data_IF_069933360714
#
_entry.id   IF_069933360714
#
_cell.length_a   1.000
_cell.length_b   1.000
_cell.length_c   1.000
_cell.angle_alpha   90.00
_cell.angle_beta   90.00
_cell.angle_gamma   90.00
#
_symmetry.space_group_name_H-M   'P 1'
#
loop_
_entity.id
_entity.type
_entity.pdbx_description
1 polymer ?
#
# COMPACT_ATOMS: atom_id res chain seq x y z
N UNK A 1 -49.92 -74.25 20.87
CA UNK A 1 -48.24 -73.44 20.29
C UNK A 1 -48.72 -71.77 20.03
N UNK A 2 -49.73 -71.24 19.01
CA UNK A 2 -49.70 -70.37 18.64
C UNK A 2 -50.17 -69.39 19.92
N UNK A 3 -50.69 -70.31 20.42
CA UNK A 3 -51.92 -69.30 21.69
C UNK A 3 -50.55 -69.00 22.82
N UNK A 4 -49.55 -70.34 22.85
CA UNK A 4 -48.21 -69.70 23.85
C UNK A 4 -47.23 -68.20 23.27
N UNK A 5 -47.05 -68.80 22.15
CA UNK A 5 -46.95 -66.97 21.89
C UNK A 5 -47.32 -65.81 21.28
N UNK A 6 -48.25 -65.82 21.65
CA UNK A 6 -48.99 -64.82 21.82
C UNK A 6 -49.71 -64.06 22.95
N UNK A 7 -49.55 -65.40 23.89
CA UNK A 7 -49.19 -64.57 25.57
C UNK A 7 -48.10 -64.04 26.01
N UNK A 8 -46.84 -64.62 25.56
CA UNK A 8 -45.22 -64.41 25.78
C UNK A 8 -44.92 -63.78 24.95
N UNK A 9 -45.77 -63.57 24.04
CA UNK A 9 -44.98 -62.29 22.65
C UNK A 9 -43.51 -62.94 22.28
N UNK A 10 -43.01 -63.85 22.63
CA UNK A 10 -41.83 -64.52 22.12
C UNK A 10 -41.48 -65.93 21.38
N UNK A 11 -40.87 -65.75 20.17
CA UNK A 11 -40.88 -66.77 19.78
C UNK A 11 -39.30 -67.23 19.54
N UNK A 12 -39.36 -68.68 19.65
CA UNK A 12 -37.86 -69.59 19.46
C UNK A 12 -37.50 -69.42 17.88
N UNK A 13 -36.20 -68.95 17.87
CA UNK A 13 -35.81 -69.20 16.77
C UNK A 13 -35.78 -70.62 16.05
N UNK A 14 -35.63 -71.41 16.21
CA UNK A 14 -35.59 -72.74 16.00
C UNK A 14 -36.83 -73.28 15.39
N UNK A 15 -37.94 -72.58 15.69
CA UNK A 15 -39.35 -73.12 15.86
C UNK A 15 -39.64 -72.15 15.00
N UNK A 16 -39.29 -70.77 14.39
CA UNK A 16 -39.63 -69.66 13.79
C UNK A 16 -38.89 -70.55 12.15
N UNK A 17 -37.74 -71.30 12.46
CA UNK A 17 -37.37 -71.43 10.71
C UNK A 17 -37.83 -72.92 10.25
N UNK A 18 -38.58 -73.50 11.27
CA UNK A 18 -39.07 -74.85 10.68
C UNK A 18 -40.21 -74.54 9.99
N UNK A 19 -40.86 -73.11 10.48
CA UNK A 19 -42.22 -72.64 9.69
C UNK A 19 -41.94 -72.42 8.37
N UNK A 20 -43.44 -72.94 7.28
CA UNK A 20 -43.18 -72.19 5.94
C UNK A 20 -43.49 -70.33 6.06
N UNK A 21 -43.00 -69.78 4.74
CA UNK A 21 -43.55 -68.22 5.06
C UNK A 21 -44.94 -67.98 4.70
N UNK A 22 -45.89 -68.69 4.58
CA UNK A 22 -47.10 -68.27 5.01
C UNK A 22 -47.67 -68.35 6.21
N UNK A 23 -47.09 -69.75 6.85
CA UNK A 23 -47.61 -69.87 8.23
C UNK A 23 -46.70 -68.45 9.06
N UNK A 24 -45.25 -68.23 8.50
CA UNK A 24 -44.57 -67.27 9.22
C UNK A 24 -45.30 -65.80 9.13
N UNK A 25 -46.03 -65.85 7.86
CA UNK A 25 -47.04 -64.24 7.24
C UNK A 25 -48.09 -64.54 8.81
N UNK A 26 -48.80 -65.61 8.61
CA UNK A 26 -50.05 -65.71 9.67
C UNK A 26 -49.42 -65.23 10.86
N UNK A 27 -48.40 -65.86 11.54
CA UNK A 27 -47.64 -65.75 12.77
C UNK A 27 -47.67 -64.53 13.47
N UNK A 28 -46.96 -63.87 12.79
CA UNK A 28 -46.58 -62.18 12.24
C UNK A 28 -47.13 -61.12 12.38
N UNK A 29 -48.68 -61.48 11.83
CA UNK A 29 -49.67 -60.99 11.57
C UNK A 29 -50.55 -61.11 12.90
N UNK A 30 -50.50 -62.10 13.64
CA UNK A 30 -51.65 -62.35 14.98
C UNK A 30 -50.40 -61.68 15.90
N UNK A 31 -49.64 -61.46 15.57
CA UNK A 31 -48.56 -61.16 16.86
C UNK A 31 -49.01 -59.81 17.06
N UNK A 32 -48.79 -59.29 15.50
CA UNK A 32 -48.81 -57.68 15.26
C UNK A 32 -50.48 -57.21 15.71
N UNK A 33 -51.33 -57.96 15.51
CA UNK A 33 -52.75 -58.03 16.24
C UNK A 33 -53.31 -57.64 17.64
N UNK A 34 -51.96 -59.04 18.37
CA UNK A 34 -51.85 -58.88 19.64
C UNK A 34 -51.37 -57.45 20.60
N UNK A 35 -50.21 -57.25 19.93
CA UNK A 35 -49.39 -55.77 20.39
C UNK A 35 -50.37 -54.75 20.09
N UNK A 36 -51.41 -54.64 19.12
CA UNK A 36 -51.92 -53.44 19.15
C UNK A 36 -53.00 -53.45 20.04
N UNK A 37 -53.67 -55.04 20.43
CA UNK A 37 -55.00 -54.86 21.35
C UNK A 37 -54.40 -55.12 22.58
N UNK A 38 -53.29 -55.47 23.44
CA UNK A 38 -52.52 -54.61 24.26
C UNK A 38 -51.93 -53.12 24.73
N UNK A 39 -51.87 -52.72 23.49
CA UNK A 39 -51.79 -51.31 23.16
C UNK A 39 -52.61 -50.44 24.12
N UNK A 40 -53.83 -50.54 23.07
CA UNK A 40 -55.41 -49.86 23.20
C UNK A 40 -56.02 -50.51 24.13
N UNK A 41 -55.42 -51.58 25.21
CA UNK A 41 -56.52 -51.71 26.51
C UNK A 41 -55.19 -50.91 27.03
N UNK A 42 -54.17 -50.83 27.17
CA UNK A 42 -53.23 -49.91 28.29
C UNK A 42 -54.09 -48.58 28.16
N UNK A 43 -54.18 -48.44 26.78
CA UNK A 43 -54.18 -46.74 26.47
C UNK A 43 -55.64 -46.17 27.14
N UNK A 44 -56.78 -47.59 27.22
CA UNK A 44 -58.29 -47.45 27.85
C UNK A 44 -58.25 -47.57 29.15
N UNK A 45 -57.40 -48.15 29.62
CA UNK A 45 -57.40 -48.24 31.04
C UNK A 45 -56.21 -47.14 31.66
N UNK A 46 -55.58 -46.30 30.94
CA UNK A 46 -55.07 -45.23 31.66
C UNK A 46 -55.81 -44.00 31.74
N UNK A 47 -56.66 -43.67 30.25
CA UNK A 47 -58.23 -43.00 30.05
C UNK A 47 -58.88 -43.28 30.98
N UNK A 48 -59.42 -44.50 31.78
CA UNK A 48 -60.21 -44.90 32.87
C UNK A 48 -60.17 -44.26 33.79
N UNK A 49 -58.65 -44.56 34.29
CA UNK A 49 -57.98 -44.35 35.67
C UNK A 49 -57.80 -42.88 36.15
N UNK A 50 -57.56 -42.03 34.23
CA UNK A 50 -57.56 -40.83 34.36
C UNK A 50 -58.96 -39.99 34.91
N UNK A 51 -60.17 -40.91 34.61
CA UNK A 51 -61.19 -40.33 34.36
C UNK A 51 -62.06 -40.98 36.13
N UNK A 52 -61.34 -41.68 37.06
CA UNK A 52 -61.38 -41.64 38.36
C UNK A 52 -60.84 -40.94 39.37
N UNK A 53 -59.45 -40.52 38.98
CA UNK A 53 -58.76 -40.22 40.04
C UNK A 53 -59.05 -38.64 39.73
N UNK A 54 -60.44 -38.15 39.65
CA UNK A 54 -60.24 -36.50 39.27
C UNK A 54 -61.93 -36.11 40.15
N UNK A 55 -61.61 -36.50 41.86
CA UNK A 55 -62.59 -35.82 42.42
C UNK A 55 -62.11 -35.66 43.76
N UNK A 56 -61.50 -33.95 43.16
CA UNK A 56 -60.57 -33.79 44.65
C UNK A 56 -60.60 -31.84 44.30
N UNK A 57 -60.95 -31.39 45.49
CA UNK A 57 -61.26 -29.61 45.36
C UNK A 57 -60.12 -29.08 44.82
N UNK A 58 -60.31 -27.68 43.77
CA UNK A 58 -59.56 -26.86 43.58
C UNK A 58 -59.94 -25.71 42.32
N UNK A 59 -60.14 -24.94 42.55
CA UNK A 59 -60.28 -23.56 41.45
C UNK A 59 -60.33 -23.98 39.81
N UNK A 60 -61.86 -23.67 39.44
CA UNK A 60 -61.52 -22.89 37.96
C UNK A 60 -60.44 -22.64 37.52
N UNK A 61 -59.77 -23.47 36.59
CA UNK A 61 -58.46 -22.32 36.00
C UNK A 61 -59.38 -21.81 34.46
N UNK A 62 -59.77 -20.34 34.76
CA UNK A 62 -60.09 -19.71 33.58
C UNK A 62 -58.93 -19.26 32.62
N UNK A 63 -58.86 -19.47 31.53
CA UNK A 63 -57.09 -19.21 30.43
C UNK A 63 -58.08 -17.88 30.43
N UNK A 64 -56.95 -16.38 31.13
CA UNK A 64 -57.18 -15.57 30.49
C UNK A 64 -56.65 -15.00 29.52
N UNK A 65 -56.84 -14.62 28.41
CA UNK A 65 -56.02 -14.73 26.76
C UNK A 65 -55.48 -13.07 27.26
N UNK A 66 -54.21 -12.97 26.96
CA UNK A 66 -53.77 -11.84 26.83
C UNK A 66 -54.67 -10.66 25.87
N UNK A 67 -54.80 -9.95 25.96
CA UNK A 67 -55.33 -8.67 24.48
C UNK A 67 -54.39 -8.05 24.52
N UNK A 68 -54.22 -7.72 23.25
CA UNK A 68 -53.60 -7.14 22.36
C UNK A 68 -54.09 -5.46 22.31
N UNK A 69 -52.98 -4.35 21.75
CA UNK A 69 -53.68 -3.04 21.67
C UNK A 69 -55.00 -2.87 21.04
N UNK A 70 -54.72 -3.55 20.39
CA UNK A 70 -56.32 -3.38 19.24
C UNK A 70 -57.71 -4.39 19.98
N UNK A 71 -57.24 -4.87 21.16
CA UNK A 71 -58.58 -5.77 21.90
C UNK A 71 -58.66 -6.94 21.33
N UNK A 72 -57.97 -7.82 20.60
CA UNK A 72 -58.09 -8.90 19.96
C UNK A 72 -57.13 -9.95 21.09
N UNK A 73 -57.25 -11.17 20.29
CA UNK A 73 -56.45 -12.05 21.66
C UNK A 73 -54.53 -12.00 21.22
N UNK A 74 -54.00 -11.82 22.09
CA UNK A 74 -52.06 -11.15 21.55
C UNK A 74 -51.57 -12.78 21.15
N UNK A 75 -51.20 -12.65 19.99
CA UNK A 75 -50.65 -13.20 19.31
C UNK A 75 -48.85 -13.21 19.13
N UNK A 76 -47.86 -13.65 19.67
CA UNK A 76 -46.29 -13.92 19.51
C UNK A 76 -45.77 -14.64 18.13
N UNK A 77 -45.75 -14.13 17.35
CA UNK A 77 -45.02 -14.54 16.41
C UNK A 77 -43.55 -14.46 16.62
N UNK A 78 -42.88 -15.46 16.16
CA UNK A 78 -41.29 -16.06 16.29
C UNK A 78 -40.48 -15.36 15.69
N UNK A 79 -39.88 -14.01 15.44
CA UNK A 79 -39.25 -13.10 14.85
C UNK A 79 -39.73 -11.83 13.84
N UNK A 80 -41.19 -11.50 15.24
CA UNK A 80 -41.25 -10.67 14.35
C UNK A 80 -42.05 -9.45 15.75
N UNK A 81 -41.20 -9.19 16.80
CA UNK A 81 -41.45 -8.45 17.74
C UNK A 81 -39.78 -7.84 17.57
N UNK A 82 -39.86 -6.49 17.65
CA UNK A 82 -38.67 -5.61 18.23
C UNK A 82 -37.41 -6.01 18.90
N UNK A 83 -36.39 -6.31 18.16
CA UNK A 83 -34.60 -6.82 18.42
C UNK A 83 -35.04 -8.77 18.36
N UNK A 84 -35.83 -9.20 17.64
CA UNK A 84 -35.77 -10.74 17.58
C UNK A 84 -35.14 -11.18 16.38
N UNK A 85 -34.57 -12.12 16.14
CA UNK A 85 -33.94 -12.33 15.27
C UNK A 85 -34.95 -13.21 13.96
N UNK A 86 -34.99 -12.91 12.93
CA UNK A 86 -36.29 -13.21 11.91
C UNK A 86 -36.11 -14.67 11.68
N UNK A 87 -37.28 -15.63 11.83
CA UNK A 87 -37.73 -16.81 11.58
C UNK A 87 -36.90 -17.45 10.65
N UNK A 88 -36.57 -16.82 9.75
CA UNK A 88 -35.75 -17.67 8.60
C UNK A 88 -34.03 -17.70 8.78
N UNK A 89 -33.53 -16.53 10.01
CA UNK A 89 -32.15 -16.30 10.04
C UNK A 89 -31.86 -17.53 11.59
N UNK A 90 -32.87 -17.70 12.68
CA UNK A 90 -33.16 -18.79 13.25
C UNK A 90 -32.79 -20.26 12.75
N UNK A 91 -33.87 -20.30 11.79
CA UNK A 91 -33.97 -21.93 11.13
C UNK A 91 -32.45 -21.63 10.67
N UNK A 92 -31.86 -21.07 9.80
CA UNK A 92 -30.40 -20.87 9.01
C UNK A 92 -29.30 -21.07 10.54
N UNK A 93 -29.01 -20.61 11.23
CA UNK A 93 -28.62 -20.82 12.01
C UNK A 93 -28.47 -22.42 12.31
N UNK A 94 -29.70 -22.90 13.03
CA UNK A 94 -30.09 -24.37 13.13
C UNK A 94 -29.50 -25.12 12.71
N UNK A 95 -29.72 -25.07 11.67
CA UNK A 95 -29.46 -25.66 10.43
C UNK A 95 -27.56 -25.88 10.13
N UNK A 96 -27.02 -24.80 10.19
CA UNK A 96 -25.80 -24.45 10.32
C UNK A 96 -24.98 -25.27 11.65
N UNK A 97 -25.26 -25.12 12.55
CA UNK A 97 -24.79 -25.53 14.00
C UNK A 97 -25.18 -27.07 13.54
N UNK A 98 -26.18 -27.49 12.65
CA UNK A 98 -26.64 -29.15 12.82
C UNK A 98 -25.58 -29.97 12.23
N UNK A 99 -25.15 -28.89 10.91
CA UNK A 99 -24.18 -29.61 10.03
C UNK A 99 -22.99 -29.37 10.62
N UNK A 100 -22.42 -28.31 11.70
CA UNK A 100 -21.13 -28.41 11.71
C UNK A 100 -20.66 -29.37 12.77
N UNK A 101 -21.78 -29.66 13.58
CA UNK A 101 -22.06 -31.24 14.51
C UNK A 101 -21.91 -32.33 13.84
N UNK A 102 -22.70 -32.51 12.52
CA UNK A 102 -22.39 -33.58 11.67
C UNK A 102 -21.00 -33.62 11.31
N UNK A 103 -20.36 -32.24 10.74
CA UNK A 103 -19.09 -32.65 9.97
C UNK A 103 -18.28 -33.09 10.82
N UNK A 104 -18.21 -32.66 12.40
CA UNK A 104 -17.35 -32.76 13.53
C UNK A 104 -17.77 -34.42 13.68
N UNK A 105 -18.99 -34.90 13.96
CA UNK A 105 -18.88 -36.10 14.04
C UNK A 105 -18.56 -37.09 12.97
N UNK A 106 -18.58 -36.89 11.37
CA UNK A 106 -17.78 -37.43 10.52
C UNK A 106 -16.56 -37.57 10.43
N UNK A 107 -15.63 -36.35 10.76
CA UNK A 107 -14.36 -36.14 10.90
C UNK A 107 -14.07 -36.68 11.59
N UNK A 108 -14.65 -37.19 13.44
CA UNK A 108 -13.96 -37.93 14.40
C UNK A 108 -14.52 -39.29 13.98
N UNK A 109 -15.01 -39.76 13.10
CA UNK A 109 -15.51 -41.32 12.40
C UNK A 109 -14.24 -41.55 11.79
N UNK A 110 -13.86 -40.38 10.68
CA UNK A 110 -13.18 -40.95 9.81
C UNK A 110 -11.34 -40.78 10.72
N UNK A 111 -11.56 -39.99 11.54
CA UNK A 111 -10.14 -40.26 11.86
C UNK A 111 -9.81 -41.36 12.57
N UNK A 112 -11.04 -42.29 13.49
CA UNK A 112 -10.95 -43.40 14.19
C UNK A 112 -11.32 -44.25 13.32
N UNK A 113 -12.11 -44.46 12.11
CA UNK A 113 -11.04 -45.11 11.09
C UNK A 113 -9.96 -45.69 10.32
N UNK A 114 -9.15 -44.13 10.20
CA UNK A 114 -8.44 -44.16 9.04
C UNK A 114 -7.14 -43.25 10.28
N UNK A 115 -6.35 -43.91 11.31
CA UNK A 115 -5.75 -43.27 12.48
C UNK A 115 -4.49 -42.78 11.46
N UNK A 116 -3.76 -41.68 12.03
CA UNK A 116 -2.29 -41.20 11.16
C UNK A 116 -1.44 -42.29 11.28
N UNK A 117 -0.60 -42.89 10.27
CA UNK A 117 0.23 -43.33 10.61
C UNK A 117 1.57 -42.81 12.03
N UNK A 118 1.98 -43.42 12.72
CA UNK A 118 2.90 -42.52 13.72
C UNK A 118 4.06 -41.98 13.08
N UNK A 119 4.54 -43.11 11.87
CA UNK A 119 5.45 -42.36 10.97
C UNK A 119 5.48 -40.92 10.28
N UNK A 120 4.16 -40.61 9.93
CA UNK A 120 4.00 -39.58 9.46
C UNK A 120 3.00 -38.60 10.43
N UNK A 121 3.74 -38.59 11.57
CA UNK A 121 2.95 -37.76 12.99
C UNK A 121 4.62 -37.23 13.58
N UNK A 122 5.67 -38.18 13.08
CA UNK A 122 7.22 -38.17 13.84
C UNK A 122 7.76 -37.23 12.21
N UNK A 123 7.73 -37.48 11.47
CA UNK A 123 7.82 -36.86 10.33
C UNK A 123 7.03 -35.16 10.09
N UNK A 124 5.70 -34.83 10.59
CA UNK A 124 5.66 -33.47 10.75
C UNK A 124 6.32 -32.80 11.95
N UNK A 125 6.05 -33.58 12.78
CA UNK A 125 6.94 -32.83 14.19
C UNK A 125 8.65 -32.76 13.92
N UNK A 126 9.00 -33.42 12.91
CA UNK A 126 10.24 -32.96 12.47
C UNK A 126 10.62 -31.61 12.20
N UNK A 127 8.99 -31.85 10.77
CA UNK A 127 9.15 -30.51 9.75
C UNK A 127 8.99 -29.21 10.51
N UNK A 128 8.14 -29.59 11.76
CA UNK A 128 7.49 -28.22 12.65
C UNK A 128 8.58 -28.11 13.06
N UNK A 129 9.84 -28.73 14.23
CA UNK A 129 11.11 -28.27 14.44
C UNK A 129 11.92 -27.58 13.73
N UNK A 130 12.01 -28.12 12.37
CA UNK A 130 13.20 -27.45 11.59
C UNK A 130 12.74 -26.07 11.18
N UNK A 131 11.27 -25.67 10.99
CA UNK A 131 10.10 -24.55 11.06
C UNK A 131 10.65 -23.15 11.82
N UNK A 132 10.62 -23.96 13.58
CA UNK A 132 10.44 -23.01 14.62
C UNK A 132 11.87 -23.11 14.64
N UNK A 133 12.60 -23.33 14.15
CA UNK A 133 14.43 -23.27 14.27
C UNK A 133 14.65 -22.71 12.94
N UNK A 134 14.10 -22.05 12.15
CA UNK A 134 14.24 -21.86 11.20
C UNK A 134 13.49 -20.00 10.97
N UNK A 135 12.60 -20.31 12.14
CA UNK A 135 11.94 -18.88 12.16
C UNK A 135 12.84 -18.21 12.97
N UNK A 136 13.31 -18.91 14.14
CA UNK A 136 13.97 -18.09 15.37
C UNK A 136 15.48 -17.87 14.57
N UNK A 137 16.08 -18.43 13.68
CA UNK A 137 17.48 -17.95 13.13
C UNK A 137 16.89 -16.48 12.06
N UNK A 138 16.13 -16.92 11.89
CA UNK A 138 15.69 -15.44 10.99
C UNK A 138 15.28 -14.46 11.93
N UNK A 139 14.43 -14.58 12.99
CA UNK A 139 14.20 -13.62 14.44
C UNK A 139 16.04 -13.33 14.62
N UNK A 140 16.96 -14.09 14.99
CA UNK A 140 18.05 -13.86 15.43
C UNK A 140 18.56 -13.14 14.73
N UNK A 141 18.60 -12.83 13.18
CA UNK A 141 19.28 -12.17 12.31
C UNK A 141 18.62 -11.16 11.65
N UNK A 142 16.94 -10.63 12.15
CA UNK A 142 16.56 -9.47 11.93
C UNK A 142 17.12 -8.61 13.35
N UNK A 143 16.90 -9.21 14.23
CA UNK A 143 17.55 -8.59 15.68
C UNK A 143 18.75 -8.37 15.57
N UNK A 144 19.94 -8.84 14.52
CA UNK A 144 21.33 -8.35 14.83
C UNK A 144 21.04 -7.45 14.02
N UNK A 145 20.70 -7.25 12.87
CA UNK A 145 20.36 -6.03 11.65
C UNK A 145 19.89 -5.06 12.40
N UNK A 146 19.01 -4.84 13.35
CA UNK A 146 17.92 -4.03 13.77
C UNK A 146 18.67 -3.55 14.79
N UNK A 147 19.60 -3.80 15.40
CA UNK A 147 20.60 -3.33 16.37
C UNK A 147 22.21 -2.79 15.57
N UNK A 148 21.99 -3.50 14.57
CA UNK A 148 23.75 -2.54 13.98
C UNK A 148 22.95 -1.20 12.98
N UNK A 149 21.37 -1.41 12.47
CA UNK A 149 20.80 -0.40 11.79
C UNK A 149 20.82 1.06 13.11
N UNK A 150 20.68 0.45 14.08
CA UNK A 150 20.48 1.10 15.16
C UNK A 150 21.80 1.98 16.11
N UNK A 151 22.86 1.52 16.34
CA UNK A 151 24.40 1.74 16.03
C UNK A 151 24.80 3.00 15.22
N UNK A 152 24.03 2.32 13.80
CA UNK A 152 24.82 3.73 12.78
C UNK A 152 24.15 4.56 12.83
N UNK A 153 22.88 4.35 13.03
CA UNK A 153 21.98 5.56 13.07
C UNK A 153 22.55 6.94 14.97
N UNK A 154 22.87 5.71 15.85
CA UNK A 154 23.51 6.97 16.84
C UNK A 154 25.20 7.16 16.28
N UNK A 155 25.49 6.57 15.50
CA UNK A 155 26.73 7.58 15.14
C UNK A 155 26.89 8.58 14.37
N UNK A 156 25.49 8.43 13.13
CA UNK A 156 25.08 9.57 12.27
C UNK A 156 24.93 10.45 13.07
N UNK A 157 23.93 10.25 14.13
CA UNK A 157 23.80 11.92 14.86
C UNK A 157 24.66 12.27 15.39
N UNK A 158 25.18 11.66 15.87
CA UNK A 158 26.80 11.95 16.79
C UNK A 158 27.69 12.75 16.18
N UNK A 159 27.89 12.41 14.41
CA UNK A 159 28.49 12.62 13.52
C UNK A 159 27.76 14.69 13.23
N UNK A 160 26.70 14.41 13.02
CA UNK A 160 25.50 15.72 12.58
C UNK A 160 25.69 16.59 13.66
N UNK A 161 25.74 16.24 14.83
CA UNK A 161 25.59 17.22 16.10
C UNK A 161 26.78 17.98 16.42
N UNK A 162 28.22 17.18 15.19
CA UNK A 162 29.75 17.97 15.44
C UNK A 162 29.32 18.73 14.27
N UNK A 163 28.92 18.10 13.03
CA UNK A 163 28.76 19.14 12.27
C UNK A 163 28.32 20.08 12.31
N UNK A 164 26.75 20.44 12.64
CA UNK A 164 26.60 21.68 13.68
C UNK A 164 26.64 22.37 14.21
N UNK A 165 27.89 22.00 15.11
CA UNK A 165 28.75 22.79 15.90
C UNK A 165 29.89 23.59 15.44
N UNK A 166 30.46 22.60 14.79
CA UNK A 166 31.64 23.30 13.73
C UNK A 166 30.76 24.71 12.60
N UNK A 167 29.78 24.24 12.13
CA UNK A 167 29.29 25.35 11.36
C UNK A 167 28.82 26.01 12.49
N UNK A 168 28.47 26.47 13.29
CA UNK A 168 27.91 27.40 14.17
C UNK A 168 29.45 28.28 14.73
N UNK A 169 30.52 27.36 14.89
CA UNK A 169 31.53 28.06 14.98
C UNK A 169 31.83 28.79 13.87
N UNK A 170 31.81 28.58 12.45
CA UNK A 170 32.34 28.98 11.28
C UNK A 170 31.42 30.06 11.18
N UNK A 171 30.32 29.98 11.50
CA UNK A 171 29.09 31.19 11.04
C UNK A 171 29.68 32.27 12.03
N UNK A 172 30.08 32.04 13.22
CA UNK A 172 30.68 32.79 14.50
C UNK A 172 31.91 33.50 13.83
N UNK A 173 33.02 32.93 13.08
CA UNK A 173 34.27 33.06 12.83
C UNK A 173 33.64 34.27 11.31
N UNK A 174 33.08 34.17 10.10
CA UNK A 174 32.24 35.01 9.31
C UNK A 174 32.00 36.06 9.75
N UNK A 175 30.98 35.56 10.50
CA UNK A 175 30.65 37.59 11.49
C UNK A 175 31.41 38.23 11.96
N UNK A 176 32.49 37.67 12.51
CA UNK A 176 33.49 38.45 13.28
C UNK A 176 34.32 38.91 12.13
N UNK A 177 34.83 38.36 10.65
CA UNK A 177 35.64 38.25 9.49
C UNK A 177 34.94 39.97 9.01
N UNK A 178 33.44 39.89 9.08
CA UNK A 178 32.44 40.72 8.53
C UNK A 178 32.72 41.96 8.95
N UNK A 179 32.43 41.92 9.92
CA UNK A 179 32.28 43.18 11.30
C UNK A 179 33.85 43.85 11.69
N UNK A 180 35.02 43.34 11.14
CA UNK A 180 36.05 43.74 10.96
C UNK A 180 36.29 44.13 9.86
N UNK A 181 35.97 43.79 8.77
CA UNK A 181 35.96 44.70 7.36
C UNK A 181 35.02 45.52 7.52
N UNK A 182 34.11 45.49 7.79
CA UNK A 182 32.43 46.50 7.99
C UNK A 182 33.52 47.95 8.54
N UNK A 183 34.50 47.71 9.47
CA UNK A 183 35.47 48.78 10.50
C UNK A 183 36.41 48.85 9.42
N UNK A 184 36.94 48.29 8.78
CA UNK A 184 37.83 48.44 7.90
C UNK A 184 37.34 49.72 6.73
N UNK A 185 36.26 49.21 6.01
CA UNK A 185 35.46 50.01 4.74
C UNK A 185 35.28 51.40 5.59
N UNK A 186 34.18 51.00 6.79
CA UNK A 186 34.08 52.45 7.15
C UNK A 186 35.82 53.14 7.56
N UNK A 187 36.55 53.01 7.97
CA UNK A 187 37.85 53.89 8.16
C UNK A 187 38.47 54.36 6.75
N UNK A 188 38.51 53.90 5.76
CA UNK A 188 38.86 54.14 4.58
C UNK A 188 37.82 54.99 4.22
N UNK A 189 36.45 55.20 4.08
CA UNK A 189 35.77 56.29 4.26
C UNK A 189 35.86 57.03 4.63
N UNK A 190 36.15 57.29 6.08
CA UNK A 190 36.05 58.45 7.03
C UNK A 190 37.59 58.93 6.77
N UNK A 191 38.83 58.62 6.27
CA UNK A 191 39.51 58.68 5.65
C UNK A 191 39.83 59.80 4.49
N UNK A 192 38.88 58.72 3.16
CA UNK A 192 38.93 59.45 2.35
C UNK A 192 38.01 60.87 2.16
N UNK A 193 36.81 60.91 3.28
CA UNK A 193 36.34 61.97 3.46
C UNK A 193 37.16 63.62 4.22
N UNK A 194 38.03 62.67 5.26
CA UNK A 194 38.88 63.74 5.70
C UNK A 194 39.91 64.68 4.91
N UNK A 195 41.00 63.54 3.52
CA UNK A 195 41.80 63.78 2.87
C UNK A 195 40.79 64.94 1.80
N UNK A 196 39.75 64.43 1.58
CA UNK A 196 39.05 65.23 0.42
C UNK A 196 38.60 66.74 0.47
N UNK A 197 37.85 66.84 1.68
CA UNK A 197 37.67 67.92 2.94
C UNK A 197 39.22 69.07 3.10
N UNK A 198 40.09 68.19 3.52
CA UNK A 198 41.66 68.72 3.43
C UNK A 198 41.92 69.62 1.73
N UNK A 199 41.68 68.61 0.79
CA UNK A 199 42.03 68.92 -0.77
C UNK A 199 41.09 70.37 -0.62
N UNK A 200 40.02 70.02 -0.58
CA UNK A 200 39.17 71.56 -0.67
C UNK A 200 39.23 72.63 0.07
N UNK A 201 39.84 72.49 1.38
CA UNK A 201 40.52 73.80 1.85
C UNK A 201 41.60 74.10 1.71
N UNK A 202 42.88 73.29 1.25
CA UNK A 202 43.75 73.29 0.76
C UNK A 202 43.82 74.86 -0.80
N UNK A 203 42.42 74.79 -1.20
CA UNK A 203 42.10 75.62 -2.50
C UNK A 203 42.26 74.94 -4.11
N UNK A 204 42.44 73.48 -4.11
CA UNK A 204 42.74 72.44 -5.24
C UNK A 204 41.63 72.34 -6.06
N UNK A 205 40.36 72.63 -5.46
CA UNK A 205 38.90 72.53 -6.01
C UNK A 205 38.39 73.45 -6.25
N UNK A 206 38.40 74.82 -6.32
CA UNK A 206 37.58 76.16 -6.44
C UNK A 206 37.28 76.06 -8.35
N UNK A 207 36.96 75.03 -8.92
CA UNK A 207 36.60 74.87 -10.53
C UNK A 207 35.94 73.88 -11.51
N UNK A 208 35.00 72.79 -11.12
CA UNK A 208 34.84 72.07 -11.87
C UNK A 208 33.24 71.77 -11.25
N UNK A 209 32.30 72.62 -11.23
CA UNK A 209 30.82 72.98 -11.19
C UNK A 209 30.41 73.77 -12.36
N UNK A 210 31.13 73.77 -13.56
CA UNK A 210 30.69 74.74 -14.61
C UNK A 210 30.19 74.87 -15.70
N UNK A 211 31.02 72.84 -15.87
CA UNK A 211 31.12 72.58 -16.99
C UNK A 211 30.25 71.38 -17.73
N UNK A 212 28.91 71.74 -17.90
CA UNK A 212 27.59 70.79 -17.99
C UNK A 212 27.18 71.61 -18.93
N UNK A 213 27.37 71.98 -20.50
CA UNK A 213 26.39 72.28 -21.33
C UNK A 213 26.87 72.78 -22.78
N UNK A 214 26.56 71.90 -23.91
CA UNK A 214 26.92 71.58 -25.03
C UNK A 214 27.80 71.36 -25.67
N UNK A 215 27.24 70.41 -27.25
CA UNK A 215 28.19 69.84 -27.75
C UNK A 215 29.52 70.52 -28.74
N UNK A 216 29.25 69.42 -29.96
CA UNK A 216 28.70 68.17 -30.76
C UNK A 216 29.48 66.77 -31.46
N UNK A 217 29.08 65.71 -31.50
CA UNK A 217 29.48 64.91 -32.46
C UNK A 217 30.93 64.42 -32.94
N UNK A 218 31.17 62.58 -32.98
CA UNK A 218 31.90 62.17 -33.66
C UNK A 218 32.65 61.40 -33.17
N UNK A 219 33.02 59.65 -33.07
CA UNK A 219 34.11 59.22 -32.91
C UNK A 219 34.07 57.72 -32.54
N UNK A 220 33.81 56.94 -33.51
CA UNK A 220 33.35 55.35 -33.65
C UNK A 220 33.74 54.78 -32.13
N UNK A 221 33.45 54.30 -31.58
CA UNK A 221 33.79 52.80 -30.83
C UNK A 221 33.08 51.42 -31.08
N UNK A 222 33.52 49.96 -31.03
CA UNK A 222 32.86 48.78 -31.58
C UNK A 222 32.04 48.46 -30.83
N UNK A 223 30.81 47.73 -31.66
CA UNK A 223 29.89 47.23 -31.03
C UNK A 223 29.71 46.51 -29.58
N UNK A 224 28.54 47.17 -29.00
CA UNK A 224 29.01 46.59 -27.48
C UNK A 224 27.68 44.92 -28.16
N UNK A 225 28.51 43.85 -27.78
CA UNK A 225 28.37 42.74 -27.32
C UNK A 225 27.50 42.71 -25.81
N UNK A 226 26.53 42.16 -25.56
CA UNK A 226 25.97 41.80 -24.35
C UNK A 226 26.85 40.70 -23.60
N UNK A 227 27.53 41.37 -22.80
CA UNK A 227 28.33 40.59 -21.32
C UNK A 227 27.03 40.23 -21.05
N UNK A 228 27.15 38.53 -21.06
CA UNK A 228 26.74 37.78 -20.00
C UNK A 228 27.09 37.72 -18.84
N UNK A 229 25.90 38.60 -18.47
CA UNK A 229 26.59 38.69 -16.25
C UNK A 229 26.28 37.39 -15.85
N UNK A 230 27.47 36.51 -15.73
CA UNK A 230 27.86 34.95 -15.26
C UNK A 230 27.99 35.59 -13.60
N UNK A 231 26.47 35.34 -13.30
CA UNK A 231 26.34 35.44 -11.38
C UNK A 231 27.00 33.82 -10.90
N UNK A 232 28.40 34.10 -10.83
CA UNK A 232 28.88 32.85 -9.96
C UNK A 232 28.42 32.75 -8.38
N UNK A 233 26.33 32.57 -8.07
CA UNK A 233 27.06 32.46 -7.00
C UNK A 233 26.98 30.96 -6.80
N UNK A 234 28.04 30.98 -5.87
CA UNK A 234 28.04 29.48 -5.33
C UNK A 234 27.03 29.42 -4.58
N UNK A 235 25.48 28.81 -5.02
CA UNK A 235 24.66 28.04 -3.86
C UNK A 235 24.47 26.85 -3.09
N UNK A 236 24.69 27.19 -2.10
CA UNK A 236 24.52 25.56 -1.77
C UNK A 236 23.54 24.80 -1.64
N UNK A 237 23.72 23.56 -1.80
CA UNK A 237 23.41 22.74 -2.24
C UNK A 237 21.90 21.64 -1.69
N UNK A 238 21.50 23.10 -0.67
CA UNK A 238 19.89 22.72 0.08
C UNK A 238 18.84 23.63 -0.64
N UNK A 239 19.22 25.11 -0.94
CA UNK A 239 18.48 25.24 -2.09
C UNK A 239 18.25 24.82 -3.77
N UNK A 240 16.73 24.54 -3.28
CA UNK A 240 16.07 23.75 -4.46
C UNK A 240 16.22 25.11 -5.84
N UNK A 241 16.41 24.44 -6.76
CA UNK A 241 16.39 25.51 -8.15
C UNK A 241 14.92 26.32 -8.19
N UNK A 242 14.39 27.38 -8.07
CA UNK A 242 13.36 27.89 -8.23
C UNK A 242 12.50 27.03 -9.24
N UNK A 243 11.16 26.45 -8.71
CA UNK A 243 10.42 25.61 -9.77
C UNK A 243 9.98 26.43 -11.24
N UNK A 244 10.27 25.41 -12.48
CA UNK A 244 10.50 26.33 -13.68
C UNK A 244 8.56 26.83 -13.81
N UNK A 245 9.14 28.35 -14.06
CA UNK A 245 7.48 29.16 -13.81
C UNK A 245 6.46 28.70 -15.40
N UNK A 246 7.31 28.45 -16.30
CA UNK A 246 6.59 27.75 -17.78
C UNK A 246 7.29 26.55 -18.52
N UNK A 247 6.30 26.12 -19.26
CA UNK A 247 7.03 24.94 -20.29
C UNK A 247 8.18 25.19 -21.02
N UNK A 248 8.03 26.89 -21.68
CA UNK A 248 9.12 27.45 -22.22
C UNK A 248 10.53 27.47 -21.80
N UNK A 249 10.40 27.29 -20.45
CA UNK A 249 11.72 27.88 -19.54
C UNK A 249 12.39 26.19 -19.71
N UNK A 250 11.14 25.04 -19.60
CA UNK A 250 11.46 23.87 -19.25
C UNK A 250 12.63 23.05 -20.52
N UNK A 251 11.87 23.86 -21.81
CA UNK A 251 12.13 23.73 -23.27
C UNK A 251 13.65 24.35 -23.11
N UNK A 252 13.96 24.99 -22.83
CA UNK A 252 15.10 25.64 -22.99
C UNK A 252 16.15 25.27 -22.16
N UNK A 253 16.00 25.31 -20.94
CA UNK A 253 16.76 24.53 -19.92
C UNK A 253 17.07 23.02 -20.64
N UNK A 254 16.21 22.30 -21.55
CA UNK A 254 16.28 21.02 -21.08
C UNK A 254 17.32 21.20 -22.96
N UNK A 255 16.93 21.84 -23.70
CA UNK A 255 17.97 22.25 -25.06
C UNK A 255 19.64 22.82 -24.41
N UNK A 256 19.44 23.77 -23.45
CA UNK A 256 20.64 24.22 -23.09
C UNK A 256 21.39 23.84 -22.19
N UNK A 257 21.12 22.47 -21.44
CA UNK A 257 22.05 22.06 -19.88
C UNK A 257 22.05 21.36 -20.54
N UNK A 258 20.71 20.10 -21.06
CA UNK A 258 20.44 18.90 -20.96
C UNK A 258 20.95 17.70 -22.15
N UNK A 259 20.49 18.78 -23.35
CA UNK A 259 21.23 18.25 -24.55
C UNK A 259 22.74 18.07 -24.54
N UNK A 260 23.69 18.66 -23.97
CA UNK A 260 25.24 18.21 -23.92
C UNK A 260 25.28 17.63 -23.63
N UNK A 261 24.46 17.12 -22.05
CA UNK A 261 24.87 15.98 -21.62
C UNK A 261 24.23 14.73 -21.75
N UNK A 262 23.83 14.60 -23.12
CA UNK A 262 23.08 13.49 -23.70
C UNK A 262 21.82 12.94 -22.67
N UNK A 263 20.84 14.04 -22.47
CA UNK A 263 19.84 13.03 -21.57
C UNK A 263 18.76 11.95 -22.50
N UNK A 264 19.05 11.22 -22.03
CA UNK A 264 17.30 10.68 -23.15
C UNK A 264 18.45 9.58 -24.43
N UNK A 265 19.68 9.69 -24.18
CA UNK A 265 20.34 9.13 -25.23
C UNK A 265 20.76 7.13 -24.39
N UNK A 266 21.42 6.52 -24.94
CA UNK A 266 21.36 5.38 -24.51
C UNK A 266 23.14 5.58 -24.32
N UNK A 267 23.65 4.77 -23.15
CA UNK A 267 24.60 4.83 -22.29
C UNK A 267 25.73 4.93 -23.21
N UNK A 268 25.59 4.02 -24.09
CA UNK A 268 26.96 3.89 -25.60
C UNK A 268 26.79 4.46 -27.06
N UNK A 269 25.54 4.92 -27.07
CA UNK A 269 25.10 5.47 -28.67
C UNK A 269 24.58 6.93 -28.40
N UNK A 270 24.66 7.42 -29.89
CA UNK A 270 24.02 8.85 -29.93
C UNK A 270 22.82 8.34 -30.25
N UNK A 271 22.36 7.20 -30.37
CA UNK A 271 20.81 6.98 -30.36
C UNK A 271 19.92 7.28 -29.11
N UNK A 272 18.42 7.91 -29.70
CA UNK A 272 17.66 8.32 -28.72
C UNK A 272 17.38 6.97 -27.93
N UNK A 273 17.30 6.84 -26.89
CA UNK A 273 16.54 5.60 -25.80
C UNK A 273 15.35 5.59 -26.16
N UNK A 274 14.99 4.00 -26.37
CA UNK A 274 13.52 3.90 -26.67
C UNK A 274 12.39 3.85 -25.41
N UNK A 275 12.98 3.97 -24.45
CA UNK A 275 12.51 4.84 -23.00
C UNK A 275 12.12 6.23 -23.33
N UNK A 276 12.85 7.16 -23.54
CA UNK A 276 12.94 8.46 -23.68
C UNK A 276 11.63 8.86 -24.86
N UNK A 277 10.77 9.78 -23.59
CA UNK A 277 10.00 10.29 -24.98
C UNK A 277 9.64 12.12 -24.64
N UNK A 278 10.07 12.55 -24.08
CA UNK A 278 10.62 14.10 -24.29
C UNK A 278 9.62 14.80 -23.55
N UNK A 279 9.03 15.84 -23.98
CA UNK A 279 8.19 16.60 -23.04
C UNK A 279 6.86 16.39 -23.94
N UNK A 280 6.37 15.26 -23.17
CA UNK A 280 5.16 14.78 -23.01
C UNK A 280 3.97 14.92 -21.54
N UNK A 281 3.35 15.21 -21.90
CA UNK A 281 2.39 15.70 -20.48
C UNK A 281 1.52 14.48 -19.99
N UNK A 282 1.63 14.11 -18.47
CA UNK A 282 0.82 13.19 -17.81
C UNK A 282 -0.10 12.84 -18.41
N UNK A 283 -1.38 12.95 -19.01
CA UNK A 283 -2.21 12.39 -19.90
C UNK A 283 -2.12 11.84 -20.78
N UNK A 284 -1.22 12.32 -21.72
CA UNK A 284 -0.48 11.67 -22.90
C UNK A 284 0.29 10.15 -22.47
N UNK A 285 1.49 10.19 -21.79
CA UNK A 285 2.29 9.00 -21.24
C UNK A 285 0.97 7.98 -20.18
N UNK A 286 -0.12 8.17 -20.10
CA UNK A 286 -0.78 7.18 -19.62
C UNK A 286 -1.43 6.95 -20.93
N UNK A 287 -2.31 7.49 -21.44
CA UNK A 287 -2.85 6.96 -22.97
C UNK A 287 -1.57 6.12 -23.75
N UNK A 288 -0.20 6.13 -23.85
CA UNK A 288 0.68 5.30 -24.60
C UNK A 288 1.15 4.07 -23.76
N UNK A 289 0.51 4.30 -22.51
CA UNK A 289 0.59 3.10 -21.63
C UNK A 289 -0.53 2.14 -21.60
N UNK A 290 -1.76 2.76 -21.52
CA UNK A 290 -3.14 2.21 -21.60
C UNK A 290 -3.05 0.98 -22.43
N UNK A 291 -2.38 0.56 -23.38
CA UNK A 291 -2.76 -0.45 -24.19
C UNK A 291 -1.43 -1.27 -24.26
N UNK A 292 -0.70 -0.81 -23.27
CA UNK A 292 0.69 -1.32 -23.29
C UNK A 292 0.66 -2.56 -22.28
N UNK A 293 1.65 -3.46 -21.95
CA UNK A 293 1.60 -4.76 -20.86
C UNK A 293 1.76 -4.20 -19.65
N UNK A 294 1.69 -4.52 -18.50
CA UNK A 294 2.23 -4.24 -17.36
C UNK A 294 3.60 -4.23 -16.97
N UNK A 295 3.82 -3.52 -15.84
CA UNK A 295 5.47 -3.21 -15.75
C UNK A 295 6.14 -2.69 -17.58
N UNK A 296 5.05 -1.99 -17.91
CA UNK A 296 5.84 -0.85 -19.23
C UNK A 296 5.77 0.08 -18.76
N UNK A 297 7.06 1.30 -19.11
CA UNK A 297 7.59 2.63 -18.60
C UNK A 297 7.24 3.25 -19.67
N UNK A 298 7.42 4.97 -19.84
CA UNK A 298 8.68 5.30 -20.45
C UNK A 298 9.11 6.88 -19.58
N UNK A 299 9.78 7.45 -19.86
CA UNK A 299 11.04 8.59 -19.20
C UNK A 299 10.23 10.02 -19.93
N UNK A 300 9.52 10.82 -19.12
CA UNK A 300 9.77 12.22 -19.96
C UNK A 300 9.77 13.29 -19.30
N UNK A 301 10.10 14.44 -19.78
CA UNK A 301 11.17 15.40 -19.28
C UNK A 301 9.27 16.49 -18.22
N UNK A 302 9.44 16.91 -17.23
CA UNK A 302 8.75 17.13 -16.31
C UNK A 302 8.26 18.66 -16.30
N UNK A 303 7.10 18.94 -16.34
CA UNK A 303 6.94 20.33 -16.62
C UNK A 303 6.50 21.29 -15.27
N UNK A 304 6.68 20.32 -14.09
CA UNK A 304 6.92 20.74 -12.54
C UNK A 304 8.11 21.00 -11.82
N UNK A 305 9.06 20.29 -12.41
CA UNK A 305 10.42 20.42 -11.82
C UNK A 305 11.55 20.30 -13.04
N UNK A 306 12.73 20.49 -12.69
CA UNK A 306 13.79 20.78 -13.55
C UNK A 306 14.61 19.37 -13.30
N UNK A 307 13.86 18.63 -14.13
CA UNK A 307 13.82 16.90 -14.48
C UNK A 307 13.59 16.11 -15.14
N UNK A 308 12.76 14.88 -14.47
CA UNK A 308 12.49 14.05 -15.54
C UNK A 308 11.18 13.50 -14.59
N UNK A 309 10.63 12.79 -15.68
CA UNK A 309 9.23 12.01 -14.36
C UNK A 309 9.23 10.29 -15.05
N UNK A 310 9.42 9.60 -14.21
CA UNK A 310 9.06 8.11 -15.21
C UNK A 310 7.75 7.83 -14.69
N UNK A 311 6.98 7.79 -15.67
CA UNK A 311 5.62 7.03 -16.04
C UNK A 311 5.45 5.77 -16.07
N UNK A 312 5.08 4.99 -15.43
CA UNK A 312 4.47 3.57 -15.53
C UNK A 312 3.52 2.86 -15.05
N UNK A 313 2.85 1.82 -15.87
CA UNK A 313 1.70 1.06 -15.97
C UNK A 313 2.30 0.02 -14.53
N UNK A 314 1.12 0.20 -13.75
CA UNK A 314 0.85 -0.86 -12.94
C UNK A 314 -0.51 -1.95 -12.86
N UNK A 315 -0.90 -3.09 -12.78
CA UNK A 315 -2.52 -3.71 -12.01
C UNK A 315 -3.27 -2.79 -12.34
N UNK A 316 -3.29 -2.08 -11.31
CA UNK A 316 -4.11 -0.89 -10.73
C UNK A 316 -4.30 0.48 -11.75
N UNK A 317 -3.92 0.79 -12.38
CA UNK A 317 -3.28 2.15 -12.99
C UNK A 317 -2.19 2.45 -13.22
N UNK A 318 -1.88 3.30 -13.45
CA UNK A 318 -0.28 4.49 -13.57
C UNK A 318 -0.02 5.16 -12.38
N UNK A 319 1.71 4.92 -12.22
CA UNK A 319 2.28 5.61 -11.29
C UNK A 319 3.07 6.62 -11.96
N UNK A 320 3.44 7.74 -11.30
CA UNK A 320 4.64 8.52 -11.63
C UNK A 320 5.82 9.15 -10.70
N UNK A 321 7.18 8.96 -11.18
CA UNK A 321 8.16 8.77 -10.31
C UNK A 321 8.92 10.25 -10.57
N UNK A 322 8.51 11.01 -9.73
CA UNK A 322 9.77 12.88 -10.18
C UNK A 322 11.14 12.03 -9.98
N UNK A 323 11.73 12.53 -11.24
CA UNK A 323 13.65 12.44 -11.23
C UNK A 323 13.89 14.12 -11.40
N UNK A 324 14.89 14.31 -10.34
CA UNK A 324 15.87 15.57 -10.28
C UNK A 324 16.79 15.43 -10.87
N UNK A 325 17.29 16.14 -12.02
CA UNK A 325 18.32 17.02 -12.95
C UNK A 325 18.58 18.37 -12.69
N UNK A 326 18.18 19.37 -11.08
CA UNK A 326 18.67 20.32 -10.89
C UNK A 326 19.92 20.25 -10.33
N UNK A 327 21.03 19.56 -10.42
CA UNK A 327 22.35 19.39 -10.03
C UNK A 327 23.28 18.39 -10.91
N UNK A 328 24.11 17.93 -10.80
CA UNK A 328 24.81 16.93 -11.25
C UNK A 328 24.89 15.89 -11.22
N UNK A 329 23.83 15.40 -10.81
CA UNK A 329 23.36 14.12 -10.97
C UNK A 329 21.62 13.90 -11.07
N UNK A 330 21.49 12.74 -11.11
CA UNK A 330 20.15 12.26 -11.11
C UNK A 330 19.96 11.48 -10.23
N UNK A 331 18.35 11.80 -9.51
CA UNK A 331 17.97 10.61 -8.27
C UNK A 331 16.61 10.84 -8.39
N UNK A 332 15.80 9.56 -7.95
CA UNK A 332 14.07 10.03 -7.77
C UNK A 332 13.74 10.51 -6.81
N UNK A 333 13.29 11.81 -6.46
CA UNK A 333 12.78 12.37 -5.24
C UNK A 333 11.54 11.80 -4.68
N UNK A 334 12.35 11.71 -3.07
CA UNK A 334 11.11 11.07 -2.12
C UNK A 334 10.95 9.64 -1.95
N UNK A 335 12.33 8.48 -2.89
CA UNK A 335 11.67 7.19 -2.71
C UNK A 335 13.59 6.50 -2.44
N UNK A 336 14.03 6.88 -2.89
CA UNK A 336 15.64 6.18 -3.29
C UNK A 336 16.56 7.75 -2.93
N UNK A 337 17.26 7.52 -1.71
CA UNK A 337 19.19 8.80 -2.48
C UNK A 337 19.94 8.48 -3.44
N UNK A 338 19.59 7.03 -4.03
CA UNK A 338 20.31 6.44 -4.66
C UNK A 338 20.64 7.97 -6.20
N UNK A 339 21.95 8.11 -6.00
CA UNK A 339 22.28 9.39 -6.93
C UNK A 339 23.24 8.98 -8.15
N UNK A 340 22.58 9.06 -9.38
CA UNK A 340 23.23 9.05 -10.84
C UNK A 340 24.06 9.61 -11.64
N UNK A 341 24.91 9.57 -11.82
CA UNK A 341 25.81 10.45 -12.89
C UNK A 341 24.96 10.85 -14.46
N UNK A 342 24.32 9.49 -14.70
CA UNK A 342 23.42 10.17 -16.12
C UNK A 342 21.71 9.11 -15.85
N UNK A 343 21.21 9.88 -16.87
CA UNK A 343 19.73 9.50 -16.63
C UNK A 343 20.09 7.63 -17.47
N UNK A 344 20.53 7.90 -17.81
CA UNK A 344 20.81 6.47 -18.49
C UNK A 344 21.09 5.28 -17.36
N UNK A 345 22.18 5.73 -16.31
CA UNK A 345 22.52 4.84 -15.38
C UNK A 345 21.73 4.84 -14.08
N UNK A 346 20.53 5.53 -13.99
CA UNK A 346 19.51 5.67 -13.41
C UNK A 346 18.73 5.02 -13.44
N UNK A 347 17.99 4.52 -15.21
CA UNK A 347 16.92 3.57 -15.63
C UNK A 347 17.27 2.65 -15.60
N UNK A 348 19.00 2.31 -15.97
CA UNK A 348 19.54 0.73 -16.31
C UNK A 348 19.25 0.36 -15.18
N UNK A 349 20.04 0.92 -13.59
CA UNK A 349 20.11 0.25 -12.14
C UNK A 349 18.22 -0.09 -12.39
N UNK A 350 17.55 0.60 -12.34
CA UNK A 350 16.23 0.64 -11.96
C UNK A 350 15.77 -0.94 -12.74
N UNK A 351 15.68 -0.87 -13.62
CA UNK A 351 16.11 -1.68 -14.78
C UNK A 351 16.68 -3.61 -14.17
N UNK A 352 17.42 -3.50 -13.69
CA UNK A 352 18.06 -4.86 -12.95
C UNK A 352 17.78 -4.85 -11.87
N UNK A 353 17.71 -3.72 -10.57
CA UNK A 353 17.50 -4.25 -9.77
C UNK A 353 16.18 -4.23 -8.96
N UNK A 354 15.24 -5.29 -8.14
CA UNK A 354 14.02 -5.38 -7.35
C UNK A 354 13.44 -4.46 -6.47
N UNK A 355 14.09 -3.50 -6.82
CA UNK A 355 13.57 -2.23 -5.97
C UNK A 355 12.00 -1.86 -6.11
N UNK A 356 11.71 -1.66 -7.34
CA UNK A 356 10.29 -1.52 -7.34
C UNK A 356 9.51 -2.80 -6.26
N UNK A 357 9.59 -2.46 -5.47
CA UNK A 357 8.71 -3.33 -5.35
C UNK A 357 6.91 -3.77 -5.91
N UNK A 358 6.58 -4.43 -6.41
CA UNK A 358 5.63 -5.17 -7.32
C UNK A 358 6.23 -4.77 -9.03
N UNK A 359 6.79 -4.99 -9.23
CA UNK A 359 6.12 -5.47 -10.95
C UNK A 359 7.58 -6.43 -11.57
N UNK A 360 7.18 -7.64 -12.43
CA UNK A 360 8.30 -8.29 -12.91
C UNK A 360 8.68 -7.48 -13.95
N UNK A 361 10.14 -7.54 -14.49
CA UNK A 361 10.17 -6.83 -15.92
C UNK A 361 9.43 -5.04 -16.26
N UNK A 362 10.65 -4.63 -16.30
CA UNK A 362 10.08 -3.07 -17.21
C UNK A 362 10.53 -3.48 -18.77
N UNK A 363 9.37 -3.87 -19.10
CA UNK A 363 8.95 -3.61 -20.85
C UNK A 363 9.05 -2.18 -21.65
N UNK A 364 9.98 -1.97 -22.50
CA UNK A 364 9.96 -0.98 -22.92
C UNK A 364 9.14 -0.84 -24.05
N UNK A 365 8.27 0.52 -24.17
CA UNK A 365 7.51 0.68 -25.18
C UNK A 365 7.98 1.09 -26.19
N UNK A 366 7.39 0.73 -27.01
CA UNK A 366 8.46 0.93 -28.75
C UNK A 366 7.10 1.54 -29.75
N UNK A 367 7.80 3.32 -29.25
CA UNK A 367 6.92 4.43 -30.13
C UNK A 367 7.59 4.32 -31.51
N UNK A 368 7.61 3.73 -32.55
CA UNK A 368 8.14 3.95 -34.02
C UNK A 368 7.41 5.07 -34.52
N UNK A 369 6.45 6.16 -33.95
CA UNK A 369 6.18 7.43 -34.16
C UNK A 369 6.20 8.63 -34.11
N UNK A 370 6.69 8.61 -32.86
CA UNK A 370 7.23 10.00 -32.15
C UNK A 370 8.42 10.39 -32.26
N UNK A 371 9.46 9.48 -32.60
CA UNK A 371 10.58 10.58 -32.70
C UNK A 371 10.71 11.28 -33.60
N UNK A 372 10.13 11.64 -34.56
CA UNK A 372 9.84 12.79 -35.31
C UNK A 372 9.58 13.86 -34.48
N UNK A 373 9.03 13.97 -33.31
CA UNK A 373 8.68 15.28 -32.66
C UNK A 373 9.66 15.47 -32.12
N UNK A 374 10.49 14.96 -31.35
CA UNK A 374 11.58 15.42 -30.48
C UNK A 374 12.79 15.55 -31.52
N UNK A 375 12.96 14.92 -33.05
CA UNK A 375 14.10 15.84 -34.28
C UNK A 375 13.19 17.14 -34.52
N UNK A 376 12.06 17.73 -34.85
CA UNK A 376 11.45 18.48 -34.92
C UNK A 376 12.08 19.78 -33.69
N UNK A 377 12.36 19.50 -32.57
CA UNK A 377 12.61 20.41 -31.68
C UNK A 377 14.14 20.00 -31.44
N UNK A 378 14.97 19.09 -32.12
CA UNK A 378 16.30 19.19 -31.74
C UNK A 378 17.20 19.88 -33.17
N UNK A 379 16.27 19.60 -34.02
CA UNK A 379 16.81 20.46 -35.11
C UNK A 379 16.45 21.82 -35.94
N UNK A 380 16.04 22.74 -34.70
CA UNK A 380 15.37 24.37 -34.96
C UNK A 380 15.78 25.00 -33.78
#
# INVERSE_FOLDING_TARGET
MMQQILRDMYIDPDLLAELNEEQKHILFYKIRQEQVRRWDERENQENQDQDQGKKGESGKRSIQWLQGCDGDVWVWVMGDAPGDKPYEDIIKELMGEKARRQAQQEAKELCLLFPIPHTFLLRQKREEQERQQGEEEIKRAEEKRARELYISLEQEQRRSEKDDKEWEEQLRRSKMADQEMQRKARRARDEYKRQSLRAIEKGRVAGLSGLFQQGPVVGNGPTAAPLRRYSNVLDPAWVRAPRPSSRECVLLWFKEEQMPKQAGYERNSTTIAPWFHGLISRQESETLLMNAAEGSFLVRVSDRIWGYTLSYRTADGFKHFLIDASGDYYSFLGVDQNRHATLADLIDFHKVGRQFTVCTGFHTVNCRGWVRHLACYIHQ
#
